data_IF_543848085067
#
_entry.id   IF_543848085067
#
_cell.length_a   1.000
_cell.length_b   1.000
_cell.length_c   1.000
_cell.angle_alpha   90.00
_cell.angle_beta   90.00
_cell.angle_gamma   90.00
#
_symmetry.space_group_name_H-M   'P 1'
#
loop_
_entity.id
_entity.type
_entity.pdbx_description
1 polymer ?
#
# COMPACT_ATOMS: atom_id res chain seq x y z
N UNK A 1 31.17 24.12 15.48
CA UNK A 1 29.86 24.08 15.09
C UNK A 1 29.02 23.90 15.87
N UNK A 2 27.66 24.33 16.35
CA UNK A 2 26.71 24.24 17.75
C UNK A 2 25.98 23.14 16.84
N UNK A 3 26.00 21.82 17.28
CA UNK A 3 24.73 21.14 16.69
C UNK A 3 23.28 21.54 16.22
N UNK A 4 23.23 21.40 15.20
CA UNK A 4 21.70 22.05 14.40
C UNK A 4 20.32 21.27 15.15
N UNK A 5 19.92 21.57 16.44
CA UNK A 5 18.90 20.88 16.71
C UNK A 5 17.77 20.77 16.20
N UNK A 6 17.57 19.37 15.86
CA UNK A 6 16.63 18.59 15.12
C UNK A 6 15.62 18.98 15.64
N UNK A 7 14.36 19.86 14.63
CA UNK A 7 12.91 19.77 14.93
C UNK A 7 12.32 18.62 15.30
N UNK A 8 11.32 18.52 15.88
CA UNK A 8 10.06 17.99 16.27
C UNK A 8 9.73 17.11 14.68
N UNK A 9 9.08 18.18 14.30
CA UNK A 9 8.59 18.17 12.65
C UNK A 9 9.62 18.51 11.75
N UNK A 10 9.96 17.98 10.69
CA UNK A 10 10.74 18.58 9.17
C UNK A 10 10.01 18.41 8.55
N UNK A 11 9.52 19.93 8.40
CA UNK A 11 9.16 19.81 6.68
C UNK A 11 10.09 20.64 5.68
N UNK A 12 9.84 20.01 4.13
CA UNK A 12 9.94 20.70 3.09
C UNK A 12 9.28 22.16 2.88
N UNK A 13 10.29 23.08 2.30
CA UNK A 13 9.13 24.25 1.45
C UNK A 13 8.61 23.69 0.31
N UNK A 14 7.29 24.55 -0.52
CA UNK A 14 7.17 24.07 -1.59
C UNK A 14 8.23 23.96 -2.82
N UNK A 15 8.65 24.67 -2.83
CA UNK A 15 9.99 24.71 -4.10
C UNK A 15 10.82 23.45 -3.46
N UNK A 16 11.32 22.43 -2.58
CA UNK A 16 12.01 22.11 -2.36
C UNK A 16 11.40 20.66 -2.66
N UNK A 17 9.75 20.50 -3.06
CA UNK A 17 8.84 19.42 -3.18
C UNK A 17 9.36 18.63 -4.81
N UNK A 18 9.11 17.31 -4.66
CA UNK A 18 9.85 16.48 -5.72
C UNK A 18 8.71 16.85 -6.97
N UNK A 19 9.48 17.25 -8.44
CA UNK A 19 9.23 17.65 -9.41
C UNK A 19 8.67 16.46 -10.22
N UNK A 20 9.38 14.90 -9.97
CA UNK A 20 9.88 13.81 -10.73
C UNK A 20 9.35 12.88 -9.58
N UNK A 21 8.56 11.66 -10.11
CA UNK A 21 8.46 10.52 -9.77
C UNK A 21 9.89 9.87 -9.47
N UNK A 22 10.02 8.80 -8.76
CA UNK A 22 11.45 8.08 -8.97
C UNK A 22 10.88 6.44 -9.42
N UNK A 23 11.20 5.96 -10.78
CA UNK A 23 11.11 4.57 -10.74
C UNK A 23 11.97 3.57 -10.80
N UNK A 24 12.04 2.84 -9.80
CA UNK A 24 13.36 2.09 -8.85
C UNK A 24 13.58 0.90 -10.11
N UNK A 25 12.36 0.38 -10.82
CA UNK A 25 12.75 -0.32 -11.40
C UNK A 25 14.21 -0.36 -12.97
N UNK A 26 13.96 1.47 -13.06
CA UNK A 26 15.02 1.26 -13.85
C UNK A 26 16.52 0.96 -13.83
N UNK A 27 16.71 1.50 -12.02
CA UNK A 27 18.10 0.93 -11.34
C UNK A 27 18.29 -0.71 -10.88
N UNK A 28 17.03 -1.23 -11.01
CA UNK A 28 16.78 -2.55 -11.21
C UNK A 28 17.88 -3.55 -11.53
N UNK A 29 18.86 -4.43 -11.19
CA UNK A 29 19.73 -5.42 -12.03
C UNK A 29 18.56 -6.59 -12.73
N UNK A 30 18.19 -7.34 -11.95
CA UNK A 30 16.55 -7.99 -12.45
C UNK A 30 15.42 -7.57 -12.11
N UNK A 31 14.69 -7.30 -13.15
CA UNK A 31 13.61 -6.79 -13.53
C UNK A 31 12.48 -7.24 -13.19
N UNK A 32 11.51 -7.12 -12.56
CA UNK A 32 10.41 -7.58 -12.54
C UNK A 32 9.56 -8.61 -13.60
N UNK A 33 9.26 -9.87 -13.17
CA UNK A 33 8.84 -10.40 -14.57
C UNK A 33 7.93 -9.50 -15.32
N UNK A 34 7.14 -10.06 -16.31
CA UNK A 34 6.30 -9.07 -16.85
C UNK A 34 5.11 -9.66 -16.46
N UNK A 35 3.95 -9.16 -16.88
CA UNK A 35 2.27 -9.43 -16.69
C UNK A 35 2.12 -10.56 -18.25
N UNK A 36 1.39 -11.11 -17.74
CA UNK A 36 0.97 -12.78 -18.63
C UNK A 36 -0.07 -12.45 -18.88
N UNK A 37 -1.41 -12.60 -20.10
CA UNK A 37 -2.20 -12.83 -20.29
C UNK A 37 -2.50 -14.14 -20.22
N UNK A 38 -3.88 -13.87 -19.04
CA UNK A 38 -4.17 -15.48 -18.47
C UNK A 38 -4.47 -16.97 -19.53
N UNK A 39 -4.86 -16.49 -20.47
CA UNK A 39 -5.58 -17.34 -22.03
C UNK A 39 -4.15 -17.78 -22.86
N UNK A 40 -3.07 -17.05 -23.00
CA UNK A 40 -2.07 -17.46 -24.20
C UNK A 40 -0.38 -17.53 -23.09
N UNK A 41 -0.87 -17.18 -21.77
CA UNK A 41 0.22 -17.14 -20.77
C UNK A 41 1.96 -16.68 -21.42
N UNK A 42 1.61 -15.56 -22.90
CA UNK A 42 2.24 -14.43 -23.07
C UNK A 42 2.35 -12.90 -22.09
N UNK A 43 3.70 -12.66 -22.53
CA UNK A 43 3.50 -11.31 -21.97
C UNK A 43 2.55 -10.42 -22.23
N UNK A 44 2.01 -9.46 -21.76
CA UNK A 44 1.17 -8.75 -22.01
C UNK A 44 1.13 -7.60 -23.03
N UNK A 45 0.43 -6.61 -23.79
CA UNK A 45 0.90 -6.05 -24.51
C UNK A 45 0.30 -5.05 -24.07
N UNK A 46 0.72 -3.49 -24.72
CA UNK A 46 0.33 -2.24 -23.71
C UNK A 46 -1.26 -1.90 -24.62
N UNK A 47 -1.66 -2.64 -25.60
CA UNK A 47 -2.98 -2.46 -26.04
C UNK A 47 -3.90 -3.13 -25.49
N UNK A 48 -3.87 -4.47 -24.82
CA UNK A 48 -4.45 -5.46 -24.15
C UNK A 48 -5.04 -5.17 -22.72
N UNK A 49 -3.14 -4.28 -22.21
CA UNK A 49 -3.61 -3.48 -20.80
C UNK A 49 -4.74 -2.05 -20.77
N UNK A 50 -4.27 -1.71 -22.29
CA UNK A 50 -5.32 -0.30 -22.24
C UNK A 50 -6.73 -0.38 -22.44
N UNK A 51 -6.83 -1.86 -22.36
CA UNK A 51 -8.50 -2.34 -22.12
C UNK A 51 -9.03 -2.34 -20.76
N UNK A 52 -8.07 -2.24 -19.80
CA UNK A 52 -8.36 -2.49 -17.99
C UNK A 52 -7.93 -1.15 -18.04
N UNK A 53 -7.26 -0.24 -18.05
CA UNK A 53 -6.09 0.62 -17.18
C UNK A 53 -6.08 1.78 -18.61
N UNK A 54 -6.03 3.14 -18.07
CA UNK A 54 -5.25 4.23 -19.30
C UNK A 54 -4.43 4.20 -19.54
N UNK A 55 -4.65 4.48 -20.66
CA UNK A 55 -3.19 4.53 -21.27
C UNK A 55 -2.25 5.15 -20.88
N UNK A 56 -1.78 6.03 -20.49
CA UNK A 56 -1.02 6.68 -19.97
C UNK A 56 -0.19 5.71 -18.46
N UNK A 57 -1.18 5.55 -17.72
CA UNK A 57 -0.68 4.25 -16.80
C UNK A 57 -0.23 3.55 -17.35
N UNK A 58 -0.69 2.50 -18.22
CA UNK A 58 -0.38 1.51 -19.25
C UNK A 58 1.16 2.06 -19.53
N UNK A 59 1.88 2.96 -19.54
CA UNK A 59 3.05 3.21 -20.17
C UNK A 59 3.94 3.38 -18.65
N UNK A 60 2.96 3.73 -17.98
CA UNK A 60 4.23 3.65 -16.63
C UNK A 60 3.92 2.81 -16.17
N UNK A 61 3.38 1.82 -15.82
CA UNK A 61 3.25 0.38 -15.36
C UNK A 61 4.13 -0.33 -16.52
N UNK A 62 4.90 -0.26 -17.82
CA UNK A 62 5.76 -0.97 -18.56
C UNK A 62 6.59 -0.33 -18.62
N UNK A 63 7.06 0.75 -18.17
CA UNK A 63 8.01 1.64 -18.23
C UNK A 63 9.47 0.97 -17.43
N UNK A 64 10.87 0.46 -17.27
CA UNK A 64 11.41 -0.10 -16.39
C UNK A 64 12.85 0.90 -17.27
N UNK A 65 12.76 1.89 -17.93
CA UNK A 65 14.09 1.80 -18.41
C UNK A 65 14.24 3.78 -17.87
N UNK A 66 13.21 4.44 -17.68
CA UNK A 66 13.64 5.51 -17.64
C UNK A 66 13.08 6.29 -15.91
N UNK A 67 14.30 6.62 -15.00
CA UNK A 67 14.45 6.66 -13.57
C UNK A 67 13.64 7.93 -13.01
N UNK A 68 13.33 8.67 -13.65
CA UNK A 68 12.41 10.15 -13.41
C UNK A 68 11.48 10.04 -14.50
N UNK A 69 9.92 10.14 -14.02
CA UNK A 69 8.58 10.47 -14.62
C UNK A 69 8.36 12.11 -14.30
N UNK A 70 8.10 12.79 -15.19
CA UNK A 70 7.91 14.08 -14.92
C UNK A 70 6.73 13.79 -13.56
N UNK A 71 6.19 14.62 -13.01
CA UNK A 71 4.88 15.31 -11.83
C UNK A 71 4.17 15.90 -13.14
N UNK A 72 2.90 16.17 -13.82
CA UNK A 72 2.45 17.24 -14.53
C UNK A 72 1.96 17.83 -13.28
N UNK A 73 1.55 19.61 -13.83
CA UNK A 73 1.62 20.38 -13.39
C UNK A 73 0.33 21.07 -12.27
N UNK A 74 -0.59 20.06 -13.19
CA UNK A 74 -2.07 19.68 -12.29
C UNK A 74 -2.10 19.03 -11.03
N UNK A 75 -1.00 17.99 -11.13
CA UNK A 75 -0.85 16.89 -9.65
C UNK A 75 0.10 17.80 -8.90
N UNK A 76 1.30 18.61 -9.27
CA UNK A 76 1.78 19.16 -8.32
C UNK A 76 0.83 20.21 -7.23
N UNK A 77 0.35 20.95 -8.33
CA UNK A 77 -0.96 21.61 -7.85
C UNK A 77 -2.33 21.47 -6.73
N UNK A 78 -2.65 20.01 -6.99
CA UNK A 78 -3.33 19.30 -5.58
C UNK A 78 -2.25 19.20 -4.97
N UNK A 79 -1.03 18.24 -4.96
CA UNK A 79 0.09 17.75 -4.38
C UNK A 79 -0.05 19.28 -3.08
N UNK A 80 0.67 20.31 -3.48
CA UNK A 80 0.45 21.16 -2.66
C UNK A 80 -0.79 21.64 -1.56
N UNK A 81 -1.79 21.24 -1.59
CA UNK A 81 -3.02 21.03 -0.98
C UNK A 81 -2.56 20.44 0.01
N UNK A 82 -2.30 19.30 0.18
CA UNK A 82 -1.71 18.44 1.47
C UNK A 82 -0.39 18.16 1.92
N UNK A 83 0.47 18.53 0.93
CA UNK A 83 1.98 17.85 1.15
C UNK A 83 2.62 19.37 0.77
N UNK A 84 4.04 19.24 1.67
CA UNK A 84 4.78 18.05 1.92
C UNK A 84 4.33 17.46 3.02
N UNK A 85 4.00 16.14 2.85
CA UNK A 85 3.57 15.58 4.74
C UNK A 85 5.26 15.36 5.59
N UNK A 86 4.49 15.88 6.72
CA UNK A 86 5.95 15.70 8.13
C UNK A 86 6.49 14.71 8.10
N UNK A 87 7.98 15.25 8.17
CA UNK A 87 9.35 13.49 9.00
C UNK A 87 8.92 14.06 10.39
N UNK A 88 8.37 13.24 11.24
CA UNK A 88 8.39 13.58 12.61
C UNK A 88 9.64 12.61 13.11
N UNK A 89 10.12 13.29 14.32
CA UNK A 89 10.88 12.53 15.34
C UNK A 89 10.35 12.38 16.45
N UNK A 90 10.17 10.93 16.66
CA UNK A 90 9.59 10.37 17.86
C UNK A 90 10.30 10.75 19.54
N UNK A 91 10.64 12.07 19.64
CA UNK A 91 11.11 12.19 20.56
C UNK A 91 10.88 11.95 22.21
N UNK A 92 9.50 11.51 22.17
CA UNK A 92 8.53 11.29 22.98
C UNK A 92 8.62 9.85 23.86
N UNK A 93 8.55 8.92 22.16
CA UNK A 93 9.09 7.35 22.36
C UNK A 93 10.47 7.09 22.16
N UNK A 94 10.82 7.87 21.89
CA UNK A 94 12.43 7.45 21.89
C UNK A 94 12.68 7.20 24.17
N UNK A 95 12.53 8.40 24.69
CA UNK A 95 12.95 9.13 25.81
C UNK A 95 12.02 7.60 26.85
N UNK A 96 10.36 7.29 26.39
CA UNK A 96 9.73 6.45 26.96
C UNK A 96 9.91 4.80 26.73
N UNK A 97 10.65 4.31 25.61
CA UNK A 97 11.57 3.45 25.64
C UNK A 97 12.75 3.07 26.23
N UNK A 98 13.78 4.46 26.73
CA UNK A 98 15.21 4.65 27.25
C UNK A 98 15.98 3.87 25.66
N UNK A 99 15.67 4.32 24.52
CA UNK A 99 16.49 3.66 23.48
C UNK A 99 17.88 4.92 23.45
N UNK A 100 18.82 4.40 22.69
CA UNK A 100 19.92 4.90 22.13
C UNK A 100 19.25 5.41 20.93
N UNK A 101 18.52 4.85 20.19
CA UNK A 101 18.01 4.82 19.02
C UNK A 101 16.78 6.01 18.52
N UNK A 102 17.66 6.51 17.14
CA UNK A 102 16.49 7.49 16.91
C UNK A 102 15.72 7.41 15.86
N UNK A 103 14.65 8.03 16.76
CA UNK A 103 13.25 7.06 15.63
C UNK A 103 12.57 8.26 14.66
N UNK A 104 12.26 8.11 13.64
CA UNK A 104 11.65 9.16 12.34
C UNK A 104 10.22 8.13 12.12
N UNK A 105 8.99 9.04 11.84
CA UNK A 105 8.03 8.47 11.04
C UNK A 105 7.81 9.78 10.05
N UNK A 106 7.55 9.21 8.55
CA UNK A 106 6.67 9.82 7.70
C UNK A 106 5.25 9.51 8.17
N UNK A 107 4.71 11.00 8.38
CA UNK A 107 2.80 11.53 8.38
C UNK A 107 2.72 11.55 7.80
N UNK A 108 2.08 10.45 6.60
CA UNK A 108 1.29 10.20 5.27
C UNK A 108 -0.52 10.61 5.80
N UNK A 109 -0.73 9.51 6.79
CA UNK A 109 -2.47 9.99 7.19
C UNK A 109 -2.95 11.51 7.70
N UNK A 110 -1.53 12.03 7.42
CA UNK A 110 -1.60 14.17 8.17
C UNK A 110 -2.63 14.60 6.69
N UNK A 111 -3.50 14.25 5.95
CA UNK A 111 -4.02 14.62 4.85
C UNK A 111 -5.54 14.40 4.85
N UNK A 112 -6.74 14.73 4.00
CA UNK A 112 -8.40 14.95 4.02
C UNK A 112 -8.47 13.32 3.56
N UNK A 113 -7.67 12.83 3.18
CA UNK A 113 -8.19 11.53 3.04
C UNK A 113 -7.71 10.51 3.96
N UNK A 114 -6.55 11.02 4.77
CA UNK A 114 -6.52 10.08 5.74
C UNK A 114 -5.22 8.97 6.21
N UNK A 115 -4.59 9.14 4.62
CA UNK A 115 -3.67 7.95 3.96
C UNK A 115 -2.93 8.52 3.24
N UNK A 116 -1.82 7.86 2.57
CA UNK A 116 -1.01 7.97 1.52
C UNK A 116 -1.26 7.50 0.59
N UNK A 117 -2.37 6.60 0.39
CA UNK A 117 -3.31 6.56 -1.13
C UNK A 117 -4.03 7.54 -1.91
N UNK A 118 -3.84 9.02 -1.24
CA UNK A 118 -4.23 10.09 -1.64
C UNK A 118 -2.95 10.47 -3.24
N UNK A 119 -1.70 10.04 -2.69
CA UNK A 119 -0.75 10.39 -3.42
C UNK A 119 -1.11 9.95 -5.13
N UNK A 120 -1.66 8.50 -5.17
CA UNK A 120 -1.57 7.89 -6.31
C UNK A 120 -3.06 7.82 -6.99
N UNK A 121 -4.10 7.74 -5.67
CA UNK A 121 -5.29 8.17 -6.36
C UNK A 121 -5.62 9.39 -7.22
N UNK A 122 -4.90 10.74 -6.85
CA UNK A 122 -5.07 11.81 -7.74
C UNK A 122 -4.11 11.54 -8.97
N UNK A 123 -3.52 11.10 -9.30
CA UNK A 123 -2.22 10.63 -10.36
C UNK A 123 -3.24 10.08 -11.22
N UNK A 124 -4.12 9.15 -10.83
CA UNK A 124 -4.69 7.78 -11.94
C UNK A 124 -5.95 8.46 -12.14
N UNK A 125 -6.85 9.37 -11.20
CA UNK A 125 -7.51 10.53 -11.68
C UNK A 125 -7.77 11.39 -13.06
N UNK A 126 -6.67 12.08 -12.84
CA UNK A 126 -5.75 13.12 -13.93
C UNK A 126 -5.67 12.28 -14.87
N UNK A 127 -4.83 10.88 -15.04
CA UNK A 127 -4.59 9.95 -16.31
C UNK A 127 -5.84 9.73 -16.65
N UNK A 128 -6.93 9.38 -15.95
CA UNK A 128 -8.58 9.21 -16.62
C UNK A 128 -9.40 10.33 -16.91
N UNK A 129 -9.35 11.34 -16.67
CA UNK A 129 -9.65 13.01 -16.93
C UNK A 129 -8.86 13.33 -18.34
N UNK A 130 -7.14 12.82 -18.55
CA UNK A 130 -6.86 13.73 -19.67
C UNK A 130 -7.18 12.92 -20.77
N UNK A 131 -7.42 11.53 -20.35
CA UNK A 131 -7.97 10.52 -21.82
C UNK A 131 -9.32 10.84 -22.04
N UNK A 132 -10.11 12.00 -21.26
CA UNK A 132 -11.23 11.95 -21.44
C UNK A 132 -12.48 11.22 -21.11
N UNK A 133 -12.37 10.21 -20.15
CA UNK A 133 -13.16 8.75 -19.52
C UNK A 133 -14.34 10.09 -18.50
N UNK A 134 -15.32 8.90 -18.82
CA UNK A 134 -16.57 9.14 -17.86
C UNK A 134 -16.36 8.97 -16.82
N UNK A 135 -15.68 7.81 -16.08
CA UNK A 135 -15.31 7.36 -15.01
C UNK A 135 -14.12 6.53 -14.32
N UNK A 136 -14.27 6.41 -13.32
CA UNK A 136 -13.51 4.75 -13.15
C UNK A 136 -13.94 3.56 -12.63
N UNK A 137 -13.78 2.78 -12.44
CA UNK A 137 -14.51 2.10 -11.40
C UNK A 137 -12.63 1.58 -10.70
N UNK A 138 -13.13 0.83 -9.19
CA UNK A 138 -12.34 0.28 -8.23
C UNK A 138 -12.60 -0.45 -7.39
N UNK A 139 -12.17 -1.01 -6.59
CA UNK A 139 -11.94 -2.10 -5.30
C UNK A 139 -11.44 -1.02 -4.18
N UNK A 140 -11.90 -1.41 -2.83
CA UNK A 140 -11.32 -1.06 -1.40
C UNK A 140 -11.71 -2.14 -0.60
N UNK A 141 -10.55 -2.46 0.14
CA UNK A 141 -10.45 -3.00 1.43
C UNK A 141 -11.03 -2.46 2.09
N UNK A 142 -10.17 -1.70 3.19
CA UNK A 142 -10.57 -1.13 4.35
C UNK A 142 -11.75 0.44 4.35
N UNK A 143 -11.93 0.73 3.28
CA UNK A 143 -12.28 1.83 2.57
C UNK A 143 -11.01 3.06 2.29
N UNK A 144 -9.76 3.39 2.95
CA UNK A 144 -8.82 4.07 2.33
C UNK A 144 -8.57 4.34 1.35
N UNK A 145 -8.34 3.46 0.42
CA UNK A 145 -8.08 3.93 -1.06
C UNK A 145 -9.60 4.13 -1.49
N UNK A 146 -10.81 3.82 -1.46
CA UNK A 146 -12.45 4.30 -2.01
C UNK A 146 -12.24 5.72 -1.90
N UNK A 147 -11.61 5.93 -0.28
CA UNK A 147 -12.06 7.38 -0.23
C UNK A 147 -10.80 8.08 -0.62
N UNK A 148 -10.10 8.13 -1.06
CA UNK A 148 -8.93 8.51 -1.58
C UNK A 148 -9.36 8.82 -2.97
N UNK A 149 -9.57 7.75 -3.67
CA UNK A 149 -10.00 8.01 -4.55
C UNK A 149 -11.57 8.60 -5.04
N UNK A 150 -12.32 8.69 -4.40
CA UNK A 150 -13.43 9.49 -4.26
C UNK A 150 -13.37 10.74 -4.13
N UNK A 151 -12.36 11.74 -3.37
CA UNK A 151 -12.32 12.54 -3.64
C UNK A 151 -11.26 13.28 -4.84
N UNK A 152 -10.26 12.27 -5.54
CA UNK A 152 -9.60 12.95 -6.36
C UNK A 152 -10.82 12.49 -7.75
N UNK A 153 -11.91 12.07 -7.96
CA UNK A 153 -12.84 11.85 -8.80
C UNK A 153 -13.74 12.68 -8.76
N UNK A 154 -14.21 13.26 -7.52
CA UNK A 154 -14.90 14.87 -7.33
C UNK A 154 -13.77 16.03 -7.61
N UNK A 155 -12.58 16.16 -7.80
CA UNK A 155 -11.68 17.31 -7.73
C UNK A 155 -11.72 16.97 -9.85
N UNK A 156 -11.61 16.06 -10.08
CA UNK A 156 -11.70 15.74 -11.73
C UNK A 156 -12.95 15.97 -12.29
N UNK A 157 -14.18 16.19 -11.48
CA UNK A 157 -15.43 15.34 -12.35
C UNK A 157 -15.37 14.14 -13.39
N UNK A 158 -14.99 13.18 -12.17
CA UNK A 158 -15.25 11.95 -12.68
C UNK A 158 -16.24 11.19 -12.01
N UNK A 159 -17.30 10.36 -12.76
CA UNK A 159 -17.51 8.99 -12.05
C UNK A 159 -16.75 8.36 -11.25
N UNK A 160 -17.06 7.62 -10.01
CA UNK A 160 -16.42 6.66 -9.65
C UNK A 160 -17.32 5.77 -8.82
N UNK A 161 -17.08 4.30 -9.02
CA UNK A 161 -17.76 3.32 -8.64
C UNK A 161 -16.78 2.44 -7.73
N UNK A 162 -17.22 2.16 -6.69
CA UNK A 162 -16.24 1.73 -5.76
C UNK A 162 -16.68 0.11 -5.60
N UNK A 163 -16.00 -0.75 -5.35
CA UNK A 163 -16.37 -2.03 -4.60
C UNK A 163 -15.92 -2.41 -3.26
N UNK A 164 -16.49 -2.52 -2.69
CA UNK A 164 -15.88 -2.76 -0.93
C UNK A 164 -16.19 -3.65 -0.07
N UNK A 165 -15.10 -4.25 0.03
CA UNK A 165 -15.28 -5.34 0.76
C UNK A 165 -16.12 -5.97 1.18
N UNK A 166 -17.15 -6.91 1.84
CA UNK A 166 -18.02 -7.01 2.31
C UNK A 166 -18.11 -6.69 3.84
N UNK A 167 -17.54 -7.52 4.50
CA UNK A 167 -16.94 -7.36 6.05
C UNK A 167 -16.57 -6.13 6.54
N UNK A 168 -15.94 -5.14 5.71
CA UNK A 168 -15.50 -3.45 5.78
C UNK A 168 -16.36 -2.52 5.52
N UNK A 169 -17.58 -3.03 4.51
CA UNK A 169 -19.07 -2.25 4.04
C UNK A 169 -19.69 -2.31 5.26
N UNK A 170 -19.77 -3.35 6.22
CA UNK A 170 -20.37 -3.34 6.84
C UNK A 170 -19.66 -2.94 8.46
N UNK A 171 -18.51 -3.11 8.75
CA UNK A 171 -18.17 -2.82 10.13
C UNK A 171 -17.29 -1.20 9.78
N UNK A 172 -17.27 -0.75 8.83
CA UNK A 172 -16.84 0.69 8.50
C UNK A 172 -18.19 1.52 8.24
N UNK A 173 -18.82 1.68 8.42
CA UNK A 173 -20.18 2.56 7.70
C UNK A 173 -19.87 4.03 7.39
N UNK A 174 -18.74 4.96 8.17
CA UNK A 174 -18.56 5.99 8.10
C UNK A 174 -17.39 6.06 6.64
N UNK A 175 -16.28 5.24 6.82
CA UNK A 175 -16.04 5.28 5.29
C UNK A 175 -16.45 5.48 4.27
N UNK A 176 -17.92 4.47 4.55
CA UNK A 176 -18.35 4.53 3.12
C UNK A 176 -19.68 5.69 2.66
N UNK A 177 -20.12 6.17 3.72
CA UNK A 177 -20.61 8.03 4.20
C UNK A 177 -19.61 8.71 3.12
N UNK A 178 -18.29 9.10 3.85
CA UNK A 178 -17.15 9.79 3.24
C UNK A 178 -17.47 9.72 1.83
N UNK A 179 -17.21 8.40 1.15
CA UNK A 179 -17.17 8.08 -0.24
C UNK A 179 -18.41 8.50 -1.07
N UNK A 180 -18.96 8.60 -0.08
CA UNK A 180 -20.80 9.17 -1.01
C UNK A 180 -20.61 10.69 -1.00
N UNK A 181 -20.41 10.99 0.26
CA UNK A 181 -20.11 12.48 0.05
C UNK A 181 -19.46 13.27 -0.75
N UNK A 182 -18.58 12.41 -1.31
CA UNK A 182 -17.66 12.85 -2.57
C UNK A 182 -18.29 12.19 -4.11
N UNK A 183 -19.59 11.96 -3.67
CA UNK A 183 -19.85 11.99 -4.96
C UNK A 183 -19.76 9.89 -5.71
N UNK A 184 -18.67 9.38 -4.99
CA UNK A 184 -18.55 7.84 -5.36
C UNK A 184 -20.46 6.75 -4.87
N UNK A 185 -20.49 6.17 -5.60
CA UNK A 185 -21.20 4.73 -5.67
C UNK A 185 -20.55 3.80 -4.97
N UNK A 186 -21.11 3.41 -3.67
CA UNK A 186 -20.31 2.15 -3.51
C UNK A 186 -21.02 0.68 -3.12
N UNK A 187 -20.89 -0.16 -3.62
CA UNK A 187 -21.03 -1.27 -3.81
C UNK A 187 -20.60 -2.28 -2.83
N UNK A 188 -21.52 -3.20 -1.69
CA UNK A 188 -20.48 -4.20 -1.44
C UNK A 188 -20.07 -5.59 -1.74
N UNK A 189 -18.99 -6.01 -1.46
CA UNK A 189 -18.45 -7.02 -2.70
C UNK A 189 -18.19 -8.10 -1.98
N UNK A 190 -18.48 -9.53 -2.15
CA UNK A 190 -18.84 -9.68 -3.97
C UNK A 190 -20.88 -9.58 -4.00
N UNK A 191 -21.01 -8.97 -5.20
CA UNK A 191 -22.33 -8.36 -4.98
C UNK A 191 -23.27 -9.07 -6.55
N UNK A 192 -24.28 -8.96 -6.28
CA UNK A 192 -25.11 -9.62 -7.44
C UNK A 192 -25.24 -8.69 -8.53
N UNK A 193 -24.51 -7.38 -8.58
CA UNK A 193 -24.44 -6.45 -9.83
C UNK A 193 -23.73 -7.03 -10.96
N UNK A 194 -23.05 -7.87 -10.84
CA UNK A 194 -21.94 -8.13 -11.68
C UNK A 194 -22.08 -9.84 -12.07
N UNK A 195 -21.59 -10.21 -13.07
CA UNK A 195 -21.39 -11.60 -13.01
C UNK A 195 -20.54 -12.60 -12.43
N UNK A 196 -19.53 -12.12 -12.02
CA UNK A 196 -18.29 -12.63 -11.20
C UNK A 196 -18.92 -12.80 -10.29
N UNK A 197 -19.48 -11.86 -9.70
CA UNK A 197 -20.17 -11.05 -8.25
C UNK A 197 -20.93 -12.29 -7.57
N UNK A 198 -21.85 -12.42 -9.02
CA UNK A 198 -22.60 -13.31 -8.74
C UNK A 198 -22.10 -14.95 -8.87
N UNK A 199 -21.56 -15.33 -9.26
CA UNK A 199 -20.81 -16.44 -9.33
C UNK A 199 -19.85 -16.89 -7.98
N UNK A 200 -19.03 -15.82 -7.68
CA UNK A 200 -18.25 -16.01 -6.61
C UNK A 200 -19.38 -16.45 -5.26
N UNK A 201 -20.67 -15.20 -5.32
CA UNK A 201 -21.74 -15.81 -4.09
C UNK A 201 -22.25 -17.38 -4.28
N UNK A 202 -22.05 -17.88 -5.00
CA UNK A 202 -22.82 -19.09 -5.83
C UNK A 202 -22.11 -20.26 -5.01
N UNK A 203 -20.46 -19.94 -5.36
CA UNK A 203 -19.83 -20.96 -4.75
C UNK A 203 -19.12 -20.78 -3.52
N UNK A 204 -19.57 -19.59 -2.83
CA UNK A 204 -18.55 -18.95 -1.73
C UNK A 204 -20.15 -18.84 -0.91
N UNK A 205 -21.21 -19.30 -0.72
CA UNK A 205 -22.27 -18.43 0.41
C UNK A 205 -22.08 -18.53 1.47
N UNK A 206 -22.63 -17.11 1.90
CA UNK A 206 -22.05 -16.62 3.05
C UNK A 206 -20.51 -16.46 3.10
N UNK A 207 -19.76 -15.93 1.97
CA UNK A 207 -18.61 -15.61 2.33
C UNK A 207 -18.42 -14.14 2.51
N UNK A 208 -17.43 -13.58 3.84
CA UNK A 208 -17.10 -12.10 4.09
C UNK A 208 -16.52 -11.14 2.68
N UNK A 209 -15.97 -11.85 1.44
CA UNK A 209 -15.57 -10.86 0.96
C UNK A 209 -14.23 -11.20 0.94
N UNK A 210 -13.66 -10.53 0.41
CA UNK A 210 -11.73 -10.07 -0.31
C UNK A 210 -11.33 -9.07 -1.00
N UNK A 211 -10.53 -8.54 -0.81
CA UNK A 211 -9.86 -8.08 -1.88
C UNK A 211 -9.63 -8.32 -3.07
N UNK A 212 -9.53 -9.33 -3.35
CA UNK A 212 -9.47 -10.17 -4.61
C UNK A 212 -10.86 -10.83 -5.26
N UNK A 213 -11.94 -10.49 -4.78
CA UNK A 213 -13.43 -10.46 -4.60
C UNK A 213 -13.79 -8.83 -5.79
N UNK A 214 -13.35 -8.43 -4.99
CA UNK A 214 -13.54 -6.84 -5.07
C UNK A 214 -12.98 -6.22 -6.50
N UNK A 215 -12.20 -7.16 -6.50
CA UNK A 215 -11.31 -6.80 -7.88
C UNK A 215 -11.82 -6.87 -8.76
N UNK A 216 -12.18 -8.68 -9.25
CA UNK A 216 -12.41 -9.11 -10.25
C UNK A 216 -14.48 -8.22 -10.79
N UNK A 217 -14.62 -7.92 -9.61
CA UNK A 217 -15.94 -7.03 -10.12
C UNK A 217 -15.85 -5.69 -10.39
N UNK A 218 -15.00 -4.95 -9.81
CA UNK A 218 -14.34 -3.95 -10.51
C UNK A 218 -13.75 -3.71 -12.12
N UNK A 219 -12.87 -4.98 -12.32
CA UNK A 219 -12.43 -5.04 -13.48
C UNK A 219 -13.71 -5.11 -14.28
N UNK A 220 -14.67 -6.19 -14.10
CA UNK A 220 -15.70 -6.31 -14.92
C UNK A 220 -16.71 -4.90 -15.15
N UNK A 221 -16.68 -4.50 -14.34
CA UNK A 221 -17.39 -3.16 -14.10
C UNK A 221 -16.67 -2.01 -15.32
N UNK A 222 -15.37 -1.89 -15.13
CA UNK A 222 -14.52 -1.14 -16.26
C UNK A 222 -15.00 -1.58 -17.74
N UNK A 223 -14.52 -3.10 -18.12
CA UNK A 223 -14.63 -3.82 -19.09
C UNK A 223 -16.19 -3.32 -20.13
N UNK A 224 -16.79 -4.07 -19.26
CA UNK A 224 -18.66 -3.56 -19.68
C UNK A 224 -18.76 -2.34 -19.80
N UNK A 225 -18.91 -1.08 -19.61
CA UNK A 225 -18.42 -0.11 -19.56
C UNK A 225 -18.11 0.84 -20.41
N UNK A 226 -18.51 1.72 -21.52
CA UNK A 226 -18.40 2.51 -22.54
C UNK A 226 -17.85 4.02 -21.52
N UNK A 227 -16.21 4.03 -21.67
CA UNK A 227 -15.81 5.37 -21.35
C UNK A 227 -15.89 5.23 -19.54
N UNK A 228 -15.07 3.78 -19.26
CA UNK A 228 -14.61 3.51 -17.73
C UNK A 228 -13.67 2.72 -17.82
N UNK A 229 -12.53 2.89 -17.17
CA UNK A 229 -11.58 2.24 -16.44
C UNK A 229 -11.37 2.00 -15.40
N UNK A 230 -10.38 0.54 -14.76
CA UNK A 230 -10.46 0.22 -13.71
C UNK A 230 -9.04 0.85 -12.98
N UNK A 231 -8.77 1.37 -11.65
CA UNK A 231 -7.96 2.05 -11.25
C UNK A 231 -7.74 1.34 -9.92
N UNK A 232 -6.63 1.09 -9.48
CA UNK A 232 -6.05 0.59 -8.18
C UNK A 232 -5.17 0.96 -7.03
N UNK A 233 -5.15 0.84 -5.82
CA UNK A 233 -4.37 1.60 -4.36
C UNK A 233 -3.29 0.96 -4.56
N UNK A 234 -2.99 -0.47 -4.87
CA UNK A 234 -1.68 -1.16 -4.69
C UNK A 234 -0.91 -1.77 -5.47
N UNK A 235 0.06 -2.37 -5.49
CA UNK A 235 0.16 -3.77 -6.27
C UNK A 235 0.73 -3.35 -7.79
N UNK A 236 0.31 -2.81 -8.64
CA UNK A 236 1.37 -2.35 -9.57
C UNK A 236 2.60 -1.08 -9.58
N UNK A 237 3.26 -1.53 -10.68
CA UNK A 237 4.51 -0.74 -10.57
C UNK A 237 4.01 1.21 -11.05
N UNK A 238 3.28 1.27 -11.44
CA UNK A 238 2.69 2.75 -11.96
C UNK A 238 2.23 3.37 -10.52
N UNK A 239 1.16 2.07 -9.74
CA UNK A 239 1.27 3.14 -7.69
C UNK A 239 2.43 3.09 -7.06
N UNK A 240 3.30 1.76 -7.15
CA UNK A 240 4.55 2.40 -6.49
C UNK A 240 4.88 3.38 -6.73
N UNK A 241 5.15 3.67 -8.75
CA UNK A 241 5.75 4.97 -9.00
C UNK A 241 5.43 5.83 -8.46
N UNK A 242 3.75 6.50 -8.33
CA UNK A 242 3.73 7.69 -7.66
C UNK A 242 3.47 7.83 -6.16
N UNK A 243 3.07 6.60 -5.35
CA UNK A 243 3.87 6.65 -3.83
C UNK A 243 5.50 6.76 -3.64
N UNK A 244 6.45 6.83 -4.62
CA UNK A 244 7.61 7.63 -4.42
C UNK A 244 7.91 9.03 -3.75
N UNK A 245 6.84 9.40 -4.37
CA UNK A 245 6.90 10.95 -3.61
C UNK A 245 7.01 10.85 -2.21
N UNK A 246 6.50 9.56 -1.30
CA UNK A 246 7.08 9.35 0.29
C UNK A 246 8.23 9.39 0.07
N UNK A 247 8.99 8.56 -0.27
CA UNK A 247 10.36 8.36 -0.38
C UNK A 247 10.99 9.66 -0.54
N UNK A 248 10.81 10.48 -1.83
CA UNK A 248 11.75 11.35 -1.87
C UNK A 248 11.69 12.81 -0.95
N UNK A 249 10.31 12.92 -0.70
CA UNK A 249 10.59 13.88 0.42
C UNK A 249 11.03 13.67 2.11
N UNK A 250 10.58 11.82 2.10
CA UNK A 250 11.80 11.33 3.01
C UNK A 250 13.03 11.77 3.11
N UNK A 251 13.81 11.18 2.08
CA UNK A 251 15.00 11.59 1.75
C UNK A 251 15.64 13.41 1.66
N UNK A 252 15.01 13.96 1.03
CA UNK A 252 15.44 15.37 1.35
C UNK A 252 14.92 16.11 2.46
N UNK A 253 14.11 15.44 3.14
CA UNK A 253 13.97 15.98 4.67
C UNK A 253 15.05 15.66 5.87
N UNK A 254 15.97 14.10 5.42
CA UNK A 254 16.11 13.63 6.31
C UNK A 254 17.84 14.46 5.99
N UNK A 255 18.03 14.90 3.93
CA UNK A 255 19.33 15.86 4.05
C UNK A 255 19.93 16.96 4.56
N UNK A 256 18.43 17.38 4.44
CA UNK A 256 18.53 18.98 5.28
C UNK A 256 19.28 19.16 6.45
N UNK A 257 19.36 18.01 7.03
CA UNK A 257 19.97 17.85 8.59
C UNK A 257 21.04 16.58 8.48
N UNK A 258 21.73 16.05 7.63
CA UNK A 258 22.39 15.66 7.01
C UNK A 258 22.37 13.90 8.38
N UNK A 259 21.41 13.70 7.66
CA UNK A 259 20.80 12.73 8.83
C UNK A 259 20.81 11.34 7.59
N UNK A 260 21.72 10.13 8.32
CA UNK A 260 21.13 8.73 7.17
C UNK A 260 20.54 7.96 7.99
N UNK A 261 19.41 7.28 7.45
CA UNK A 261 18.95 6.45 8.30
C UNK A 261 19.71 5.36 7.75
N UNK A 262 19.78 3.68 8.91
CA UNK A 262 20.36 2.70 9.29
C UNK A 262 19.07 1.88 8.57
N UNK A 263 17.81 2.16 9.17
CA UNK A 263 16.97 0.91 9.33
C UNK A 263 15.57 2.04 8.70
N UNK A 264 14.77 1.15 7.46
CA UNK A 264 13.41 1.25 7.21
C UNK A 264 12.99 0.84 6.72
N UNK A 265 11.48 1.03 7.50
CA UNK A 265 10.47 0.24 7.79
C UNK A 265 9.16 0.73 6.93
N UNK A 266 8.39 -0.20 6.45
CA UNK A 266 6.92 -0.04 5.95
C UNK A 266 5.90 -1.06 5.98
N UNK A 267 4.86 -0.91 6.86
CA UNK A 267 3.67 -1.68 7.01
C UNK A 267 3.66 -2.53 4.89
N UNK A 268 2.63 -3.88 4.88
CA UNK A 268 3.36 -4.32 3.54
C UNK A 268 2.38 -5.25 3.51
N UNK A 269 0.87 -4.82 2.39
CA UNK A 269 -0.05 -5.40 2.06
C UNK A 269 0.13 -5.76 0.41
N UNK A 270 -0.35 -5.11 -0.56
CA UNK A 270 0.19 -5.15 -2.24
C UNK A 270 1.61 -4.67 -1.84
N UNK A 271 2.40 -3.54 -0.92
CA UNK A 271 3.71 -2.96 -0.87
C UNK A 271 3.85 -1.49 -1.67
N UNK A 272 2.84 -0.86 -2.06
CA UNK A 272 2.57 0.62 -3.12
C UNK A 272 3.07 1.05 -1.42
N UNK A 273 2.95 1.64 -0.55
CA UNK A 273 3.17 2.20 0.72
C UNK A 273 5.27 2.17 0.86
N UNK A 274 5.24 0.77 0.92
CA UNK A 274 6.64 0.47 1.32
C UNK A 274 7.75 0.95 0.00
N UNK A 275 6.93 0.36 -1.34
CA UNK A 275 7.51 0.73 -1.88
C UNK A 275 8.22 2.28 -2.34
N UNK A 276 6.74 2.79 -2.66
CA UNK A 276 7.13 4.10 -2.42
C UNK A 276 8.54 4.71 -1.68
N UNK A 277 8.12 4.39 -0.27
CA UNK A 277 8.87 5.25 1.05
C UNK A 277 10.12 4.59 1.02
N UNK A 278 10.71 3.57 0.56
CA UNK A 278 11.97 3.16 0.06
C UNK A 278 12.55 3.22 -1.42
N UNK A 279 11.83 3.26 -2.02
CA UNK A 279 12.10 3.33 -3.41
C UNK A 279 13.55 4.42 -3.60
N UNK A 280 13.97 5.43 -3.30
CA UNK A 280 14.86 6.74 -3.43
C UNK A 280 16.27 6.15 -3.05
N UNK A 281 15.96 5.54 -1.32
CA UNK A 281 17.26 4.44 -0.83
C UNK A 281 17.33 3.53 -1.36
N UNK A 282 16.48 2.50 -2.06
CA UNK A 282 16.64 1.41 -2.83
C UNK A 282 17.73 1.61 -3.93
N UNK A 283 16.91 2.21 -4.98
CA UNK A 283 18.46 3.37 -5.76
C UNK A 283 19.83 3.58 -4.93
N UNK A 284 20.07 4.16 -4.38
CA UNK A 284 21.09 4.47 -3.91
C UNK A 284 21.86 3.06 -3.58
N UNK A 285 21.28 2.30 -3.04
CA UNK A 285 21.67 1.08 -2.41
C UNK A 285 21.81 0.22 -3.50
N UNK A 286 21.01 -0.08 -4.55
CA UNK A 286 21.11 -1.02 -5.86
C UNK A 286 22.55 -0.18 -6.86
N UNK A 287 22.78 0.97 -6.67
CA UNK A 287 23.88 1.50 -7.37
C UNK A 287 25.11 2.11 -6.45
N UNK A 288 25.08 1.01 -5.30
CA UNK A 288 26.42 0.62 -4.28
C UNK A 288 26.60 2.15 -3.56
N UNK A 289 25.96 2.84 -3.44
CA UNK A 289 26.26 4.27 -2.28
C UNK A 289 25.96 4.22 -1.29
N UNK A 290 25.22 3.52 -1.10
CA UNK A 290 24.25 3.17 0.41
C UNK A 290 23.95 1.85 0.93
N UNK A 291 24.55 1.46 2.31
CA UNK A 291 23.65 -0.12 2.56
C UNK A 291 22.69 0.58 3.51
N UNK A 292 21.33 -0.05 3.36
CA UNK A 292 20.19 0.60 4.47
C UNK A 292 19.38 -1.12 4.48
N UNK A 293 18.99 -1.17 6.02
CA UNK A 293 18.35 -2.30 6.12
C UNK A 293 16.65 -1.82 5.69
N UNK A 294 16.25 -2.81 4.98
CA UNK A 294 14.67 -2.53 4.72
C UNK A 294 13.81 -3.61 5.21
N UNK A 295 13.09 -3.13 6.15
CA UNK A 295 12.03 -3.84 6.51
C UNK A 295 10.33 -4.05 6.18
N UNK A 296 10.02 -4.95 5.43
CA UNK A 296 8.27 -5.28 5.23
C UNK A 296 7.97 -5.21 6.41
N UNK A 297 6.94 -5.29 7.18
CA UNK A 297 6.01 -5.92 7.80
C UNK A 297 4.50 -6.09 7.63
N UNK A 298 4.22 -7.46 7.48
CA UNK A 298 2.95 -7.81 7.35
C UNK A 298 2.46 -8.50 8.59
N UNK A 299 0.97 -8.79 7.82
CA UNK A 299 0.21 -9.69 8.92
C UNK A 299 0.35 -10.93 8.88
N UNK A 300 0.35 -11.06 10.21
CA UNK A 300 0.61 -12.76 10.49
C UNK A 300 -0.98 -13.66 9.73
N UNK A 301 -1.59 -12.97 10.29
CA UNK A 301 -2.91 -13.83 9.34
C UNK A 301 -3.02 -13.30 7.56
N UNK A 302 -1.97 -12.41 7.04
CA UNK A 302 -1.98 -12.71 5.36
C UNK A 302 -0.21 -13.03 5.31
N UNK A 303 0.67 -13.59 5.35
CA UNK A 303 1.84 -13.83 5.31
C UNK A 303 2.42 -13.91 4.25
N UNK A 304 2.39 -13.17 3.05
CA UNK A 304 2.45 -13.04 1.39
C UNK A 304 4.02 -13.69 1.27
N UNK A 305 4.91 -12.57 2.11
CA UNK A 305 6.58 -12.50 1.88
C UNK A 305 6.83 -13.90 2.19
N UNK A 306 6.55 -13.76 3.88
CA UNK A 306 7.23 -14.81 4.55
C UNK A 306 6.61 -16.03 4.78
N UNK A 307 5.66 -16.76 4.06
CA UNK A 307 5.52 -17.74 3.97
C UNK A 307 4.83 -18.21 2.87
N UNK A 308 4.67 -17.04 1.79
CA UNK A 308 4.02 -17.10 0.30
C UNK A 308 5.16 -17.79 -0.13
N UNK A 309 5.36 -18.20 -2.06
CA UNK A 309 5.86 -18.95 -2.52
C UNK A 309 6.08 -17.26 -3.99
N UNK A 310 7.38 -17.66 -4.52
CA UNK A 310 7.47 -16.88 -5.55
C UNK A 310 6.92 -17.13 -6.77
N UNK A 311 5.99 -16.83 -7.75
CA UNK A 311 5.15 -17.48 -8.57
C UNK A 311 4.70 -16.51 -9.40
N UNK A 312 3.86 -17.30 -10.58
CA UNK A 312 3.03 -16.29 -11.11
C UNK A 312 1.43 -17.00 -10.62
N UNK A 313 0.85 -15.60 -10.25
CA UNK A 313 -0.78 -16.01 -9.79
C UNK A 313 -1.49 -14.66 -10.51
N UNK A 314 -2.78 -15.21 -10.23
CA UNK A 314 -3.75 -13.84 -10.90
C UNK A 314 -3.36 -13.28 -9.66
N UNK A 315 -3.87 -11.89 -10.17
CA UNK A 315 -3.95 -10.43 -9.15
C UNK A 315 -5.55 -10.59 -8.39
N UNK A 316 -6.26 -11.53 -9.01
CA UNK A 316 -7.72 -11.32 -8.12
C UNK A 316 -8.50 -12.91 -8.14
N UNK A 317 -8.94 -13.02 -7.36
CA UNK A 317 -9.85 -14.22 -7.13
C UNK A 317 -10.82 -15.15 -8.52
N UNK A 318 -11.33 -14.28 -8.97
CA UNK A 318 -12.25 -14.43 -10.24
C UNK A 318 -11.30 -14.48 -11.32
N UNK A 319 -9.57 -14.65 -11.44
CA UNK A 319 -9.45 -14.87 -12.12
C UNK A 319 -9.83 -14.18 -13.96
N UNK A 320 -9.75 -13.02 -13.47
CA UNK A 320 -10.19 -12.14 -14.86
C UNK A 320 -9.39 -10.99 -14.85
N UNK A 321 -8.23 -11.04 -14.02
CA UNK A 321 -6.97 -10.14 -14.00
C UNK A 321 -5.74 -10.77 -14.54
N UNK A 322 -4.76 -10.27 -15.21
CA UNK A 322 -3.83 -10.85 -15.43
C UNK A 322 -2.96 -11.45 -14.71
N UNK A 323 -1.53 -12.50 -14.93
CA UNK A 323 -1.07 -12.84 -14.21
C UNK A 323 0.47 -12.01 -14.17
N UNK A 324 0.37 -11.89 -12.52
CA UNK A 324 2.09 -11.59 -11.88
C UNK A 324 2.75 -12.59 -11.84
N UNK A 325 4.00 -12.27 -11.47
CA UNK A 325 4.94 -13.12 -10.58
C UNK A 325 5.12 -12.07 -9.30
N UNK A 326 4.91 -12.78 -8.71
CA UNK A 326 5.02 -12.35 -6.89
C UNK A 326 5.06 -13.02 -6.06
N UNK A 327 5.36 -13.03 -4.62
CA UNK A 327 5.30 -13.34 -4.00
C UNK A 327 3.96 -13.66 -3.44
N UNK A 328 2.92 -15.28 -3.01
CA UNK A 328 1.87 -14.97 -3.22
C UNK A 328 1.37 -16.35 -2.35
N UNK A 329 -0.24 -16.27 -1.87
CA UNK A 329 -0.84 -17.11 -0.59
C UNK A 329 -1.28 -18.19 -1.71
N UNK A 330 -1.64 -17.72 -2.75
CA UNK A 330 -2.45 -18.47 -3.96
C UNK A 330 -3.61 -16.98 -3.98
N UNK A 331 -4.40 -16.98 -5.28
CA UNK A 331 -5.41 -16.34 -5.38
C UNK A 331 -6.79 -16.81 -5.04
N UNK A 332 -6.93 -17.87 -4.51
CA UNK A 332 -8.12 -18.48 -3.81
C UNK A 332 -7.85 -18.12 -2.18
N UNK A 333 -7.02 -17.80 -1.86
CA UNK A 333 -6.55 -17.70 -0.40
C UNK A 333 -6.95 -16.59 -0.02
N UNK A 334 -8.59 -17.38 1.01
CA UNK A 334 -9.40 -15.63 1.41
C UNK A 334 -8.69 -15.49 3.15
N UNK A 335 -8.00 -14.08 3.74
CA UNK A 335 -6.73 -13.92 4.08
C UNK A 335 -8.41 -13.51 5.66
N UNK A 336 -8.11 -14.06 7.02
CA UNK A 336 -8.85 -13.73 8.20
C UNK A 336 -9.32 -12.60 8.31
N UNK A 337 -10.60 -12.29 8.84
CA UNK A 337 -11.20 -11.25 9.08
C UNK A 337 -10.55 -10.46 9.82
N UNK A 338 -8.89 -10.00 9.99
CA UNK A 338 -8.31 -9.18 10.81
C UNK A 338 -8.43 -7.49 10.58
N UNK A 339 -8.04 -6.71 11.35
CA UNK A 339 -8.46 -5.34 11.16
C UNK A 339 -7.75 -4.22 10.44
N UNK A 340 -6.67 -5.08 9.96
CA UNK A 340 -5.89 -3.81 8.47
C UNK A 340 -6.24 -4.71 7.45
N UNK A 341 -7.16 -4.28 7.12
CA UNK A 341 -8.11 -4.20 5.83
C UNK A 341 -7.21 -4.12 4.83
N UNK A 342 -6.54 -2.87 5.08
CA UNK A 342 -5.23 -2.45 3.25
C UNK A 342 -4.49 -3.80 3.46
N UNK A 343 -3.87 -4.46 4.53
CA UNK A 343 -3.21 -5.57 4.18
C UNK A 343 -3.52 -6.61 3.85
N UNK A 344 -4.83 -7.53 3.90
CA UNK A 344 -5.74 -8.61 3.39
C UNK A 344 -5.63 -8.65 1.62
N UNK A 345 -4.48 -8.79 1.30
CA UNK A 345 -4.52 -8.92 -0.25
C UNK A 345 -3.40 -10.62 -0.06
N UNK A 346 -3.55 -11.32 -0.70
CA UNK A 346 -2.95 -12.39 -0.98
C UNK A 346 -1.40 -12.77 -1.89
N UNK A 347 -1.15 -11.71 -2.38
CA UNK A 347 0.29 -11.24 -3.07
C UNK A 347 0.53 -9.98 -2.87
N UNK A 348 2.18 -10.12 -3.25
CA UNK A 348 2.67 -9.04 -2.99
C UNK A 348 3.11 -8.15 -4.98
N UNK A 349 3.53 -6.52 -4.53
CA UNK A 349 3.74 -6.59 -5.90
C UNK A 349 4.85 -6.66 -6.39
N UNK A 350 4.74 -7.13 -7.88
CA UNK A 350 6.07 -7.44 -8.59
C UNK A 350 7.73 -6.97 -8.03
N UNK A 351 7.84 -5.97 -8.17
CA UNK A 351 8.61 -4.91 -7.86
C UNK A 351 9.36 -5.49 -6.74
N UNK A 352 8.53 -5.21 -5.33
CA UNK A 352 8.79 -5.54 -3.92
C UNK A 352 9.19 -7.35 -3.50
N UNK A 353 7.97 -8.16 -4.90
CA UNK A 353 8.71 -9.62 -4.49
C UNK A 353 9.82 -10.03 -4.87
N UNK A 354 10.78 -9.29 -6.34
CA UNK A 354 11.64 -9.70 -6.98
C UNK A 354 12.76 -8.39 -6.39
N UNK A 355 12.55 -7.92 -5.20
CA UNK A 355 13.94 -6.93 -4.17
C UNK A 355 13.72 -8.21 -3.16
N UNK A 356 12.81 -8.61 -2.65
CA UNK A 356 13.03 -9.17 -1.43
C UNK A 356 13.86 -10.57 -2.56
N UNK A 357 13.05 -11.58 -3.19
CA UNK A 357 13.85 -12.42 -3.56
C UNK A 357 15.27 -12.43 -4.07
N UNK A 358 15.79 -11.05 -4.71
CA UNK A 358 17.17 -10.86 -4.62
C UNK A 358 18.22 -10.80 -3.08
N UNK A 359 17.33 -10.56 -2.14
CA UNK A 359 17.62 -10.41 -0.98
C UNK A 359 18.15 -9.43 -0.48
N UNK A 360 17.59 -8.25 -1.17
CA UNK A 360 17.71 -6.82 -1.09
C UNK A 360 16.95 -5.90 0.45
N UNK A 361 15.92 -6.65 0.56
CA UNK A 361 15.19 -6.35 1.85
C UNK A 361 14.50 -7.52 2.53
N UNK A 362 14.20 -7.60 4.35
CA UNK A 362 13.75 -8.21 5.28
C UNK A 362 11.98 -8.51 5.10
N UNK A 363 11.50 -9.49 5.59
CA UNK A 363 9.90 -9.60 6.02
C UNK A 363 9.95 -10.03 7.11
N UNK A 364 8.84 -9.50 8.03
CA UNK A 364 8.87 -9.90 9.31
C UNK A 364 6.88 -10.33 9.15
N UNK A 365 6.42 -11.60 9.87
CA UNK A 365 4.99 -10.98 9.74
C UNK A 365 4.80 -11.14 11.41
N UNK A 366 3.75 -10.16 11.52
CA UNK A 366 3.04 -9.49 13.37
C UNK A 366 2.04 -9.92 13.45
N UNK A 367 1.93 -9.37 14.46
CA UNK A 367 -0.15 -10.84 15.25
C UNK A 367 -0.68 -9.27 15.55
N UNK A 368 -1.79 -9.29 14.99
CA UNK A 368 -2.80 -8.46 15.42
C UNK A 368 -2.74 -7.33 17.01
N UNK A 369 -2.93 -8.73 17.52
CA UNK A 369 -2.88 -8.33 19.12
C UNK A 369 -1.32 -7.20 19.60
N UNK A 370 -0.60 -7.56 19.05
CA UNK A 370 0.95 -6.92 19.29
C UNK A 370 0.85 -5.03 18.48
N UNK A 371 0.60 -5.66 17.17
CA UNK A 371 0.35 -4.33 16.65
C UNK A 371 -0.59 -3.52 17.23
N UNK A 372 -2.09 -3.64 18.19
CA UNK A 372 -2.64 -2.61 18.48
C UNK A 372 -1.81 -2.32 20.28
N UNK A 373 -1.51 -3.08 20.74
CA UNK A 373 -0.77 -3.20 22.11
C UNK A 373 0.44 -1.84 21.71
N UNK A 374 1.12 -2.00 20.33
CA UNK A 374 1.78 -0.80 19.69
C UNK A 374 1.51 0.43 18.85
N UNK A 375 -0.02 0.43 18.53
CA UNK A 375 -0.70 1.02 18.20
C UNK A 375 -1.19 2.12 19.31
N UNK A 376 -1.49 1.52 20.63
CA UNK A 376 -2.21 2.31 21.75
C UNK A 376 -0.90 2.77 22.48
N UNK A 377 0.25 2.09 22.79
CA UNK A 377 1.17 3.26 22.83
C UNK A 377 2.21 3.85 22.71
N UNK A 378 2.07 3.78 21.11
CA UNK A 378 1.90 5.15 20.45
C UNK A 378 0.89 6.04 20.80
N UNK A 379 0.29 5.90 20.71
CA UNK A 379 -1.12 7.05 20.19
C UNK A 379 -0.68 7.85 21.55
N UNK A 380 -0.69 7.09 23.42
CA UNK A 380 -0.33 7.56 24.22
C UNK A 380 0.89 8.39 24.82
N UNK A 381 1.42 7.82 23.82
CA UNK A 381 3.35 8.66 23.72
C UNK A 381 3.45 9.88 22.96
N UNK A 382 2.82 9.63 21.49
CA UNK A 382 3.25 10.95 20.41
C UNK A 382 1.94 11.71 19.98
N UNK A 383 0.93 11.33 20.63
CA UNK A 383 -0.35 11.73 20.65
C UNK A 383 -1.13 11.54 19.15
N UNK A 384 -0.97 10.56 18.52
CA UNK A 384 -1.39 10.27 17.08
C UNK A 384 -2.52 8.99 16.92
N UNK A 385 -3.07 8.81 16.81
CA UNK A 385 -4.36 7.42 16.61
C UNK A 385 -3.62 7.22 15.14
N UNK A 386 -3.39 5.92 15.25
CA UNK A 386 -2.62 5.20 13.93
C UNK A 386 -3.42 4.41 13.65
N UNK A 387 -3.25 4.44 12.05
CA UNK A 387 -4.23 2.93 11.36
C UNK A 387 -3.67 1.73 11.98
N UNK A 388 -4.64 0.53 11.81
CA UNK A 388 -4.26 -0.54 12.18
C UNK A 388 -2.92 -1.20 11.08
N UNK A 389 -3.20 -0.72 9.82
CA UNK A 389 -2.37 -0.90 8.85
C UNK A 389 -0.80 -0.66 9.12
N UNK A 390 -0.56 0.73 9.98
CA UNK A 390 0.40 1.87 10.08
C UNK A 390 1.36 0.84 11.44
N UNK A 391 0.20 0.61 11.70
CA UNK A 391 0.46 0.21 13.45
C UNK A 391 1.50 -1.36 13.66
N UNK A 392 1.60 -1.94 12.26
CA UNK A 392 2.85 -3.00 12.02
C UNK A 392 3.92 -2.56 11.68
N UNK A 393 3.89 -1.35 11.23
CA UNK A 393 5.58 -0.52 10.88
C UNK A 393 5.95 -0.14 12.21
N UNK A 394 4.73 0.63 13.26
CA UNK A 394 5.37 0.78 14.79
C UNK A 394 5.70 0.02 15.62
N UNK A 395 5.40 -1.80 15.44
CA UNK A 395 5.51 -2.50 15.86
C UNK A 395 7.16 -2.55 15.75
N UNK A 396 7.35 -3.25 14.44
CA UNK A 396 8.48 -3.35 14.54
C UNK A 396 9.84 -2.27 14.93
N UNK A 397 9.22 -1.05 14.75
CA UNK A 397 10.14 0.00 14.85
C UNK A 397 10.41 0.00 16.48
N UNK A 398 9.46 -0.22 17.01
CA UNK A 398 9.43 -0.24 18.90
C UNK A 398 10.60 -2.03 18.73
N UNK A 399 10.51 -2.59 17.81
CA UNK A 399 11.71 -3.68 18.78
C UNK A 399 12.78 -3.85 18.32
N UNK A 400 12.86 -2.87 16.56
CA UNK A 400 14.52 -2.26 16.47
C UNK A 400 15.01 -1.14 17.25
N UNK A 401 13.96 -0.42 17.94
CA UNK A 401 14.78 0.42 19.35
C UNK A 401 14.92 -0.04 20.21
N UNK A 402 14.17 -1.17 21.25
CA UNK A 402 14.79 -1.71 22.03
C UNK A 402 15.81 -3.11 21.98
N UNK A 403 16.13 -3.22 20.86
CA UNK A 403 17.35 -3.98 20.31
C UNK A 403 18.28 -3.16 20.59
N UNK A 404 18.19 -1.77 20.19
CA UNK A 404 19.42 -0.75 20.21
C UNK A 404 19.85 -0.94 21.71
N UNK A 405 18.53 -0.70 22.19
CA UNK A 405 18.64 -0.08 24.18
C UNK A 405 19.44 -1.80 24.50
N UNK A 406 19.57 -3.00 24.22
CA UNK A 406 19.87 -4.32 24.55
C UNK A 406 21.13 -3.68 24.34
N UNK A 407 21.25 -3.87 22.97
CA UNK A 407 22.79 -3.71 22.47
C UNK A 407 23.83 -2.35 22.96
N UNK A 408 22.80 -1.22 23.14
CA UNK A 408 23.90 -0.06 23.45
C UNK A 408 24.45 0.85 22.01
N UNK A 409 23.76 -0.03 20.91
CA UNK A 409 24.24 0.50 19.75
C UNK A 409 23.14 1.69 19.20
N UNK A 410 23.69 2.96 18.54
CA UNK A 410 22.92 4.03 17.82
C UNK A 410 22.51 3.79 16.71
N UNK A 411 21.12 3.61 16.25
CA UNK A 411 20.79 3.40 14.84
C UNK A 411 19.48 4.42 14.76
N UNK A 412 19.68 4.90 13.26
CA UNK A 412 18.54 5.92 12.69
C UNK A 412 17.78 4.65 12.58
N UNK A 413 15.81 5.26 12.71
CA UNK A 413 15.09 4.22 12.15
C UNK A 413 14.10 5.19 11.29
N UNK A 414 13.44 4.78 10.40
CA UNK A 414 12.54 4.93 9.85
C UNK A 414 11.34 5.06 9.54
N UNK A 415 9.99 5.24 9.62
CA UNK A 415 9.01 4.21 9.27
C UNK A 415 7.75 5.13 8.62
N UNK A 416 7.16 4.42 7.91
CA UNK A 416 5.95 5.02 7.24
C UNK A 416 5.20 4.92 8.12
N UNK A 417 4.01 5.99 8.94
CA UNK A 417 2.91 6.19 9.47
C UNK A 417 1.95 6.61 8.45
N UNK A 418 1.44 5.35 7.88
CA UNK A 418 0.82 5.44 6.40
C UNK A 418 -0.82 6.10 6.22
N UNK A 419 -1.60 5.90 7.53
CA UNK A 419 -2.79 6.72 7.54
C UNK A 419 -3.55 6.69 8.94
N UNK A 420 -4.62 7.28 9.21
CA UNK A 420 -5.04 7.70 10.74
C UNK A 420 -5.83 6.73 10.71
N UNK A 421 -5.97 6.40 12.35
CA UNK A 421 -6.85 5.50 12.93
C UNK A 421 -8.70 5.69 13.10
N UNK A 422 -9.07 7.14 13.06
CA UNK A 422 -10.32 7.36 13.35
C UNK A 422 -11.27 6.82 12.96
N UNK A 423 -11.32 6.47 11.77
CA UNK A 423 -12.02 5.63 11.28
C UNK A 423 -12.48 3.80 11.33
N UNK A 424 -11.01 3.79 12.32
CA UNK A 424 -10.96 1.90 12.73
C UNK A 424 -11.21 2.12 14.11
N UNK A 425 -11.79 2.64 14.93
CA UNK A 425 -12.49 3.03 16.24
C UNK A 425 -13.33 1.34 16.74
N UNK A 426 -13.74 1.05 15.59
CA UNK A 426 -14.10 -0.64 16.14
C UNK A 426 -13.01 -1.62 16.84
N UNK A 427 -12.32 -1.72 15.83
CA UNK A 427 -10.95 -2.32 16.09
C UNK A 427 -10.13 -1.78 17.45
N UNK A 428 -10.03 -0.94 17.55
CA UNK A 428 -9.70 -0.37 19.06
C UNK A 428 -10.43 -0.57 20.46
N UNK A 429 -11.99 -0.71 20.27
CA UNK A 429 -12.97 -1.25 20.83
C UNK A 429 -12.84 -2.84 20.98
N UNK A 430 -12.84 -3.39 20.21
CA UNK A 430 -12.61 -4.71 20.58
C UNK A 430 -11.09 -4.80 21.42
N UNK A 431 -9.80 -4.59 20.80
CA UNK A 431 -9.27 -4.54 21.92
C UNK A 431 -9.44 -4.30 22.62
N UNK A 432 -9.09 -3.39 23.33
CA UNK A 432 -9.61 -2.94 24.45
C UNK A 432 -10.50 -3.57 25.32
N UNK A 433 -11.70 -4.70 24.40
CA UNK A 433 -12.48 -5.08 25.31
C UNK A 433 -11.94 -6.52 26.34
N UNK A 434 -10.94 -6.60 25.42
CA UNK A 434 -10.58 -8.20 25.25
C UNK A 434 -11.13 -8.86 23.95
N UNK A 435 -11.59 -8.55 23.39
CA UNK A 435 -12.24 -9.36 21.91
C UNK A 435 -11.36 -9.75 21.10
N UNK A 436 -10.13 -9.24 20.76
CA UNK A 436 -9.13 -9.24 19.62
C UNK A 436 -8.42 -10.49 19.76
N UNK A 437 -8.33 -11.26 18.38
CA UNK A 437 -7.67 -12.89 18.64
C UNK A 437 -6.63 -12.60 17.56
N UNK A 438 -5.92 -13.49 17.70
CA UNK A 438 -4.71 -13.59 16.76
C UNK A 438 -5.11 -14.76 15.96
N UNK A 439 -4.70 -14.78 14.37
CA UNK A 439 -4.53 -15.77 13.59
C UNK A 439 -3.60 -16.29 12.52
N UNK A 440 -3.10 -17.62 12.64
CA UNK A 440 -2.08 -17.49 11.42
C UNK A 440 -2.36 -18.93 11.10
N UNK A 441 -2.47 -18.68 9.30
CA UNK A 441 -2.85 -19.51 8.88
C UNK A 441 -1.91 -20.76 9.09
N UNK A 442 -2.83 -22.36 8.69
CA UNK A 442 -1.74 -23.25 8.78
C UNK A 442 -1.08 -23.60 7.76
N UNK A 443 -0.35 -24.68 7.73
CA UNK A 443 0.40 -25.47 6.41
C UNK A 443 -0.53 -25.93 5.65
N UNK A 444 -1.86 -26.50 5.85
CA UNK A 444 -2.60 -26.84 5.26
C UNK A 444 -3.72 -25.95 4.81
N UNK A 445 -3.70 -25.03 5.20
CA UNK A 445 -4.23 -23.98 4.63
C UNK A 445 -3.67 -23.08 3.77
N UNK A 446 -2.46 -22.84 3.62
CA UNK A 446 -1.77 -22.40 2.58
C UNK A 446 -1.27 -23.39 1.52
N UNK A 447 -1.29 -24.64 1.79
CA UNK A 447 -0.96 -25.71 0.82
C UNK A 447 -2.40 -25.63 -0.52
N UNK A 448 -3.47 -25.55 -0.05
CA UNK A 448 -4.78 -25.26 -0.73
C UNK A 448 -5.22 -24.35 -1.37
N UNK A 449 -4.40 -23.16 -0.86
CA UNK A 449 -4.53 -21.89 -2.14
C UNK A 449 -2.96 -21.73 -2.81
N UNK A 450 -1.87 -22.42 -2.65
CA UNK A 450 -0.65 -23.16 -3.24
C UNK A 450 -1.21 -24.00 -4.17
N UNK A 451 -1.89 -24.72 -3.99
CA UNK A 451 -2.24 -26.08 -5.14
C UNK A 451 -3.19 -25.32 -6.29
N UNK A 452 -3.75 -24.12 -6.09
CA UNK A 452 -4.37 -23.11 -7.21
C UNK A 452 -3.55 -22.32 -8.03
N UNK A 453 -2.11 -22.42 -7.57
CA UNK A 453 -0.94 -21.66 -8.32
C UNK A 453 -1.49 -21.80 -10.12
N UNK A 454 -0.99 -21.04 -10.91
CA UNK A 454 -0.86 -21.22 -12.65
C UNK A 454 0.54 -21.92 -12.51
N UNK A 455 0.26 -22.88 -13.29
CA UNK A 455 1.41 -23.49 -14.40
C UNK A 455 1.76 -22.69 -15.30
N UNK A 456 3.28 -22.34 -15.31
CA UNK A 456 3.89 -21.25 -16.20
C UNK A 456 5.42 -21.62 -16.22
N UNK A 457 5.63 -22.58 -17.06
CA UNK A 457 6.72 -22.85 -17.56
C UNK A 457 8.02 -21.37 -17.76
#
# INVERSE_FOLDING_TARGET
MSEKKIPYKIYLEENEMPTQWYNVRADMKNKPAPLLNPATLKPMTAEELGHVFCDELVKQELDDTNPYIDIPQEIRDFYRMYRPSPLVRAYCLEKKLGTPAKIYYKFEGNNTSGSHKLNSAIAQAYYAKKQGLKGVTTETGAGQWGTALSMACAYFDLDCKVYMVKVSYEQKPFRREVMRTYGASVTPSPSETTEVGRKILAEHPGTTGSLGCAISEAVEAATTREGYRYVLGSVLNQVLLHQSVIGLETKAALEKYDITPDIIIGCAGGGSNLGGLISPFMGEKLCGEKDYQFIAVEPASCPSLTRGRYAYDFCDTGRVCPLAKMYTLGSGFIPSANHAGGLRYHGMSSTLSQLYDDGLMEARSVEQTSVFEAAEQFARIEGILPAPESSHAIRVAIDEALKCKETGEEKTIVFGLTGTGYFDMVAYEKFNNGEMTDYIPTDEELAVGFAGLPKVE
#
